data_IF_574771232989
#
_entry.id   IF_574771232989
#
_cell.length_a   1.000
_cell.length_b   1.000
_cell.length_c   1.000
_cell.angle_alpha   90.00
_cell.angle_beta   90.00
_cell.angle_gamma   90.00
#
_symmetry.space_group_name_H-M   'P 1'
#
loop_
_entity.id
_entity.type
_entity.pdbx_description
1 polymer ?
#
# COMPACT_ATOMS: atom_id res chain seq x y z
N UNK A 1 1.54 -12.54 5.45
CA UNK A 1 1.46 -12.03 3.90
C UNK A 1 2.63 -11.40 3.50
N UNK A 2 3.10 -12.33 2.37
CA UNK A 2 4.06 -11.66 1.75
C UNK A 2 4.03 -10.57 0.99
N UNK A 3 5.43 -9.11 1.48
CA UNK A 3 5.64 -7.87 1.12
C UNK A 3 5.76 -7.55 -0.34
N UNK A 4 4.42 -6.48 -0.82
CA UNK A 4 5.42 -6.91 -2.12
C UNK A 4 6.61 -5.49 -2.32
N UNK A 5 7.60 -5.71 -3.48
CA UNK A 5 8.94 -4.80 -3.79
C UNK A 5 8.29 -3.57 -3.60
N UNK A 6 7.55 -2.84 -4.21
CA UNK A 6 7.01 -1.50 -3.96
C UNK A 6 6.91 -1.06 -2.74
N UNK A 7 7.71 0.16 -1.96
CA UNK A 7 7.11 1.22 -0.69
C UNK A 7 7.25 2.50 -1.38
N UNK A 8 6.09 2.92 -0.97
CA UNK A 8 5.71 4.34 -1.14
C UNK A 8 6.24 5.35 0.06
N UNK A 9 7.92 6.53 -0.53
CA UNK A 9 8.04 7.02 0.34
C UNK A 9 7.35 8.28 0.60
N UNK A 10 7.77 9.03 1.46
CA UNK A 10 7.16 10.45 2.16
C UNK A 10 6.07 10.77 2.07
N UNK A 11 5.40 10.02 2.95
CA UNK A 11 3.79 10.46 3.66
C UNK A 11 4.09 10.30 5.03
N UNK A 12 3.74 11.51 5.18
CA UNK A 12 3.58 12.39 6.80
C UNK A 12 2.16 11.72 7.07
N UNK A 13 2.63 11.01 8.52
CA UNK A 13 1.18 9.95 9.22
C UNK A 13 0.01 10.96 8.50
N UNK A 14 -0.36 11.71 8.76
CA UNK A 14 -1.69 12.45 8.86
C UNK A 14 -1.94 12.28 7.20
N UNK A 15 -0.99 12.18 5.87
CA UNK A 15 -1.58 12.60 4.65
C UNK A 15 -1.64 10.68 4.36
N UNK A 16 -1.43 9.68 4.78
CA UNK A 16 -1.27 8.66 4.29
C UNK A 16 -2.97 7.63 4.13
N UNK A 17 -3.88 7.82 5.32
CA UNK A 17 -5.03 7.63 4.84
C UNK A 17 -5.90 8.33 3.93
N UNK A 18 -5.84 9.83 3.15
CA UNK A 18 -5.93 10.31 2.25
C UNK A 18 -5.00 10.04 0.71
N UNK A 19 -3.98 9.33 0.84
CA UNK A 19 -3.35 8.77 -0.32
C UNK A 19 -3.38 7.36 -0.56
N UNK A 20 -3.63 6.32 0.28
CA UNK A 20 -4.93 5.49 0.13
C UNK A 20 -5.78 5.41 -0.26
N UNK A 21 -6.52 6.21 0.34
CA UNK A 21 -8.22 6.19 -0.38
C UNK A 21 -7.97 6.98 -1.77
N UNK A 22 -7.19 7.51 -2.29
CA UNK A 22 -6.85 7.77 -3.64
C UNK A 22 -6.25 6.52 -4.20
N UNK A 23 -5.31 5.84 -4.08
CA UNK A 23 -4.92 4.62 -4.66
C UNK A 23 -6.51 3.47 -4.54
N UNK A 24 -6.98 3.26 -3.54
CA UNK A 24 -8.28 2.65 -3.66
C UNK A 24 -8.83 2.59 -4.65
N UNK A 25 -9.67 3.88 -4.79
CA UNK A 25 -10.73 4.53 -5.36
C UNK A 25 -10.24 4.51 -7.20
N UNK A 26 -9.16 4.46 -7.40
CA UNK A 26 -8.64 5.00 -9.12
C UNK A 26 -8.33 3.13 -9.24
N UNK A 27 -7.72 2.83 -8.38
CA UNK A 27 -7.26 1.18 -8.60
C UNK A 27 -7.86 0.17 -8.84
N UNK A 28 -8.86 -0.04 -7.52
CA UNK A 28 -9.47 -1.06 -7.37
C UNK A 28 -11.37 -0.84 -7.99
N UNK A 29 -11.86 -2.09 -8.28
CA UNK A 29 -13.69 -1.65 -8.58
C UNK A 29 -14.04 -1.77 -7.88
N UNK A 30 -15.03 -0.61 -7.22
CA UNK A 30 -15.46 -0.29 -6.06
C UNK A 30 -14.76 0.28 -5.33
N UNK A 31 -13.73 0.54 -5.12
CA UNK A 31 -12.82 1.34 -4.27
C UNK A 31 -13.65 2.25 -2.89
N UNK A 32 -13.36 1.96 -2.05
CA UNK A 32 -13.71 2.68 -1.20
C UNK A 32 -12.47 3.59 -0.12
N UNK A 33 -12.92 4.47 1.01
CA UNK A 33 -12.21 5.07 1.37
C UNK A 33 -11.68 4.21 2.23
N UNK A 34 -10.47 4.17 2.33
CA UNK A 34 -8.94 2.91 2.98
C UNK A 34 -9.58 3.55 4.54
N UNK A 35 -9.08 2.68 5.18
CA UNK A 35 -9.51 2.55 6.77
C UNK A 35 -8.46 1.93 7.68
N UNK A 36 -8.30 2.27 8.62
CA UNK A 36 -7.08 1.49 9.33
C UNK A 36 -8.15 0.12 10.69
N UNK A 37 -7.41 -0.71 10.10
CA UNK A 37 -7.82 -1.92 10.96
C UNK A 37 -7.61 -1.95 12.86
N UNK A 38 -7.57 -3.26 13.31
CA UNK A 38 -7.34 -3.18 15.02
C UNK A 38 -5.81 -3.26 14.96
N UNK A 39 -5.32 -4.33 13.90
CA UNK A 39 -3.69 -4.51 13.54
C UNK A 39 -2.90 -3.34 13.27
N UNK A 40 -3.61 -2.18 13.18
CA UNK A 40 -3.10 -0.88 12.21
C UNK A 40 -2.53 -0.87 11.15
N UNK A 41 -3.10 -1.77 10.39
CA UNK A 41 -3.19 -2.28 8.74
C UNK A 41 -3.78 -1.35 8.26
N UNK A 42 -3.90 -0.89 6.95
CA UNK A 42 -5.18 -0.22 6.54
C UNK A 42 -5.52 -1.39 5.06
N UNK A 43 -6.91 -1.15 5.18
CA UNK A 43 -7.66 -2.13 4.42
C UNK A 43 -7.48 -1.31 3.12
N UNK A 44 -7.11 -1.67 1.99
CA UNK A 44 -6.97 -0.49 0.41
C UNK A 44 -7.47 -1.36 -0.77
N UNK A 45 -8.71 -2.33 -0.91
CA UNK A 45 -8.59 -3.10 -2.09
C UNK A 45 -10.58 -3.19 -1.83
N UNK A 46 -11.26 -2.33 -1.48
CA UNK A 46 -12.40 -2.61 -1.69
C UNK A 46 -13.01 -3.81 -0.33
N UNK A 47 -12.14 -4.31 0.39
CA UNK A 47 -12.90 -5.52 0.99
C UNK A 47 -12.45 -6.79 1.26
N UNK A 48 -12.05 -7.02 -0.23
CA UNK A 48 -11.30 -8.79 -0.99
C UNK A 48 -10.42 -8.67 0.22
N UNK A 49 -9.54 -8.05 0.82
CA UNK A 49 -8.44 -8.48 1.88
C UNK A 49 -7.51 -9.22 0.96
N UNK A 50 -6.64 -9.06 -0.62
CA UNK A 50 -5.62 -9.12 -1.01
C UNK A 50 -4.80 -8.48 -0.93
N UNK A 51 -5.31 -7.33 -0.41
CA UNK A 51 -3.93 -6.76 -0.36
C UNK A 51 -3.96 -5.46 0.53
N UNK A 52 -3.16 -5.35 1.76
CA UNK A 52 -3.02 -4.39 2.56
C UNK A 52 -1.94 -3.22 2.74
N UNK A 53 -2.09 -2.23 3.17
CA UNK A 53 -1.23 -1.57 3.77
C UNK A 53 -0.43 -1.11 5.08
N UNK A 54 1.18 -1.07 5.85
CA UNK A 54 1.37 -0.87 6.73
C UNK A 54 2.03 0.34 6.95
N UNK A 55 1.73 1.62 7.66
CA UNK A 55 2.72 2.44 7.52
C UNK A 55 3.56 2.30 8.38
N UNK A 56 4.92 2.36 8.02
CA UNK A 56 6.28 2.42 9.02
C UNK A 56 6.78 3.83 9.67
N UNK A 57 6.52 3.75 10.43
CA UNK A 57 6.73 5.29 10.94
C UNK A 57 8.62 5.31 11.64
N UNK A 58 9.27 4.43 11.24
CA UNK A 58 10.54 4.65 11.51
C UNK A 58 11.19 5.12 10.01
N UNK A 59 10.72 4.75 9.10
CA UNK A 59 11.69 4.68 7.85
C UNK A 59 10.46 5.89 6.79
N UNK A 60 9.39 6.32 7.61
CA UNK A 60 8.26 6.84 6.84
C UNK A 60 7.77 6.44 5.18
N UNK A 61 7.45 5.27 5.34
CA UNK A 61 7.15 5.09 4.28
C UNK A 61 5.79 4.09 4.50
N UNK A 62 5.16 4.22 3.06
CA UNK A 62 3.79 2.89 2.99
C UNK A 62 4.72 1.51 2.84
N UNK A 63 4.03 0.49 3.14
CA UNK A 63 4.59 -1.08 2.78
C UNK A 63 3.66 -1.58 2.40
N UNK A 64 3.18 -2.85 1.32
CA UNK A 64 2.26 -3.09 0.89
C UNK A 64 2.37 -4.55 1.12
N UNK A 65 1.63 -5.68 1.82
CA UNK A 65 1.59 -7.13 1.28
C UNK A 65 0.80 -7.72 1.03
N UNK A 66 0.72 -8.74 0.02
CA UNK A 66 -0.12 -9.25 -0.63
C UNK A 66 -0.99 -10.80 0.46
N UNK A 67 -2.18 -11.28 0.35
CA UNK A 67 -2.63 -12.46 0.89
C UNK A 67 -1.46 -13.34 0.16
N UNK A 68 -1.47 -13.56 -1.40
CA UNK A 68 -0.97 -14.19 -2.02
C UNK A 68 0.17 -13.38 -2.69
N UNK A 69 1.57 -15.07 -2.50
CA UNK A 69 2.65 -14.65 -3.48
C UNK A 69 2.79 -14.56 -4.90
N UNK A 70 1.82 -15.07 -5.60
CA UNK A 70 1.61 -14.99 -7.30
C UNK A 70 1.12 -13.85 -7.64
N UNK A 71 0.36 -13.09 -6.77
CA UNK A 71 -0.05 -12.18 -6.81
C UNK A 71 0.59 -11.06 -6.44
N UNK A 72 1.51 -10.65 -6.04
CA UNK A 72 2.81 -9.67 -6.06
C UNK A 72 3.06 -9.17 -7.23
N UNK A 73 3.68 -9.51 -8.05
CA UNK A 73 3.74 -9.04 -9.34
C UNK A 73 2.93 -8.31 -9.84
N UNK A 74 1.45 -8.52 -9.84
CA UNK A 74 0.20 -7.88 -10.09
C UNK A 74 0.43 -6.72 -9.47
N UNK A 75 0.01 -6.63 -8.50
CA UNK A 75 -0.07 -5.74 -7.28
C UNK A 75 1.17 -4.62 -7.20
N UNK A 76 2.15 -4.82 -7.69
CA UNK A 76 3.58 -4.16 -7.66
C UNK A 76 3.60 -2.97 -8.82
N UNK A 77 3.03 -3.75 -9.98
CA UNK A 77 2.93 -3.39 -11.00
C UNK A 77 1.61 -2.06 -11.07
N UNK A 78 0.67 -2.17 -10.51
CA UNK A 78 -0.18 -1.46 -9.90
C UNK A 78 0.21 -0.30 -9.32
N UNK A 79 0.92 -0.61 -7.97
CA UNK A 79 1.74 0.57 -7.13
C UNK A 79 2.61 1.31 -7.22
N UNK A 80 3.39 0.74 -8.57
CA UNK A 80 4.44 1.71 -9.74
C UNK A 80 3.32 2.63 -10.63
N UNK A 81 2.63 2.04 -10.98
CA UNK A 81 1.91 2.80 -11.95
C UNK A 81 1.29 3.85 -11.23
N UNK A 82 0.53 3.53 -10.40
CA UNK A 82 0.11 4.58 -9.42
C UNK A 82 0.91 5.91 -8.70
N UNK A 83 2.07 5.28 -8.28
CA UNK A 83 3.13 5.96 -7.85
C UNK A 83 3.89 7.38 -8.95
N UNK A 84 3.97 6.28 -10.34
CA UNK A 84 4.36 7.17 -11.47
C UNK A 84 3.50 8.29 -12.02
N UNK A 85 1.59 7.82 -12.04
CA UNK A 85 1.08 9.14 -12.26
C UNK A 85 0.76 9.71 -10.90
N UNK A 86 1.48 10.14 -9.97
CA UNK A 86 0.72 11.16 -8.93
C UNK A 86 2.25 11.62 -8.40
N UNK A 87 3.13 10.70 -8.91
CA UNK A 87 4.47 11.80 -9.22
C UNK A 87 5.17 11.33 -7.15
N UNK A 88 4.81 10.07 -6.71
CA UNK A 88 5.15 9.30 -5.23
C UNK A 88 6.57 8.58 -5.85
N UNK A 89 7.77 8.93 -4.65
CA UNK A 89 8.60 8.34 -4.81
C UNK A 89 8.24 7.09 -4.43
N UNK A 90 9.26 5.86 -4.45
CA UNK A 90 9.32 4.48 -4.77
C UNK A 90 10.24 4.14 -4.37
N UNK A 91 10.71 3.10 -3.28
CA UNK A 91 11.79 2.51 -2.72
C UNK A 91 11.49 0.70 -3.11
N UNK A 92 12.47 0.14 -2.95
CA UNK A 92 12.48 -1.51 -2.71
C UNK A 92 12.16 -1.39 -1.31
N UNK A 93 11.06 -2.20 -0.97
CA UNK A 93 10.45 -2.89 -0.04
C UNK A 93 11.71 -3.74 0.99
N UNK A 94 12.08 -2.89 1.92
CA UNK A 94 12.91 -4.02 2.89
C UNK A 94 12.26 -4.64 3.90
N UNK A 95 11.94 -5.94 4.01
CA UNK A 95 11.39 -6.26 5.44
C UNK A 95 12.67 -6.80 6.35
N UNK A 96 12.72 -6.30 7.24
CA UNK A 96 13.63 -6.70 7.80
C UNK A 96 13.24 -7.51 9.14
N UNK A 97 13.54 -8.61 8.83
CA UNK A 97 13.21 -10.13 9.43
C UNK A 97 13.46 -9.63 11.09
N UNK A 98 13.05 -9.64 11.91
CA UNK A 98 12.94 -9.74 13.53
C UNK A 98 12.67 -11.35 14.18
#
# INVERSE_FOLDING_TARGET
>A
MPYCRTAFQTVKPEQVESLLTTFTQECFVGGQVAYRLDDGTFSIDAGENDIRAIYDQENAEIKFFCRYQPDMNFYDKKLMAFATKHGIDTKPCTVTSE
#
